data_IF_873419731753
#
_entry.id   IF_873419731753
#
_cell.length_a   1.000
_cell.length_b   1.000
_cell.length_c   1.000
_cell.angle_alpha   90.00
_cell.angle_beta   90.00
_cell.angle_gamma   90.00
#
_symmetry.space_group_name_H-M   'P 1'
#
loop_
_entity.id
_entity.type
_entity.pdbx_description
1 polymer ?
#
# COMPACT_ATOMS: atom_id res chain seq x y z
N UNK A 1 20.66 -16.24 31.03
CA UNK A 1 20.73 -15.45 31.99
C UNK A 1 19.02 -14.75 31.95
N UNK A 2 18.15 -14.30 32.51
CA UNK A 2 17.38 -13.90 32.56
C UNK A 2 17.51 -12.49 33.54
N UNK A 3 17.14 -11.75 33.00
CA UNK A 3 17.05 -9.66 33.16
C UNK A 3 16.07 -9.85 34.05
N UNK A 4 15.82 -8.27 33.99
CA UNK A 4 14.99 -7.56 34.87
C UNK A 4 14.25 -6.12 34.30
N UNK A 5 13.44 -5.66 34.39
CA UNK A 5 13.02 -4.17 33.59
C UNK A 5 12.25 -4.05 34.70
N UNK A 6 12.58 -2.70 35.39
CA UNK A 6 11.98 -1.67 36.14
C UNK A 6 11.47 -0.29 36.38
N UNK A 7 10.84 0.49 36.87
CA UNK A 7 10.81 1.90 36.33
C UNK A 7 9.47 2.22 37.21
N UNK A 8 9.02 3.45 37.44
CA UNK A 8 8.60 4.68 37.65
C UNK A 8 7.18 5.35 36.93
N UNK A 9 5.71 4.92 36.77
CA UNK A 9 5.02 5.92 36.01
C UNK A 9 4.51 6.78 36.87
N UNK A 10 4.62 7.91 36.28
CA UNK A 10 3.87 9.01 37.05
C UNK A 10 2.84 9.97 35.98
N UNK A 11 2.05 11.27 36.46
CA UNK A 11 1.44 12.20 35.74
C UNK A 11 2.34 13.39 35.28
N UNK A 12 1.70 14.02 34.56
CA UNK A 12 2.18 15.48 34.15
C UNK A 12 2.99 16.27 35.50
N UNK A 13 2.12 15.83 36.90
CA UNK A 13 2.32 17.12 37.45
C UNK A 13 3.32 16.01 39.08
N UNK A 14 3.85 14.77 38.32
CA UNK A 14 4.78 14.44 38.75
C UNK A 14 4.57 13.46 40.05
N UNK A 15 2.76 13.32 40.25
CA UNK A 15 2.12 12.23 41.09
C UNK A 15 2.00 11.23 40.49
N UNK A 16 2.16 9.80 41.42
CA UNK A 16 2.47 8.60 41.19
C UNK A 16 1.39 7.93 40.33
N UNK A 17 0.83 7.39 39.41
CA UNK A 17 0.13 6.60 38.73
C UNK A 17 -0.27 5.10 39.61
N UNK A 18 -0.78 5.01 40.19
CA UNK A 18 -1.37 3.45 40.65
C UNK A 18 -1.91 2.70 39.95
N UNK A 19 -1.79 1.40 40.41
CA UNK A 19 -2.74 0.87 39.09
C UNK A 19 -2.59 0.87 37.64
N UNK A 20 -1.65 1.74 36.99
CA UNK A 20 -1.29 1.84 35.82
C UNK A 20 -0.62 0.76 35.14
N UNK A 21 -1.82 -0.08 33.89
CA UNK A 21 -1.31 -1.53 33.50
C UNK A 21 -0.23 -1.31 32.81
N UNK A 22 0.88 -2.30 32.70
CA UNK A 22 2.42 -1.94 31.75
C UNK A 22 2.12 -3.25 31.18
N UNK A 23 2.22 -3.64 29.68
CA UNK A 23 2.30 -4.83 28.69
C UNK A 23 3.60 -5.03 28.83
N UNK A 24 4.31 -5.80 28.67
CA UNK A 24 5.48 -6.15 28.50
C UNK A 24 5.53 -7.18 26.92
N UNK A 25 6.05 -6.52 26.18
CA UNK A 25 6.20 -7.51 24.45
C UNK A 25 7.33 -7.47 23.95
N UNK A 26 7.44 -8.93 22.99
CA UNK A 26 8.62 -9.40 22.70
C UNK A 26 8.13 -9.13 21.24
N UNK A 27 8.81 -9.13 19.75
CA UNK A 27 8.64 -9.03 18.83
C UNK A 27 7.30 -9.09 18.16
N UNK A 28 7.00 -8.05 19.29
CA UNK A 28 4.81 -7.89 18.87
C UNK A 28 4.04 -8.81 19.20
N UNK A 29 4.51 -9.53 19.93
CA UNK A 29 3.43 -10.64 21.04
C UNK A 29 4.13 -10.23 22.40
N UNK A 30 2.36 -9.62 23.60
CA UNK A 30 2.21 -9.83 24.10
C UNK A 30 2.77 -11.00 25.06
N UNK A 31 4.07 -10.66 26.69
CA UNK A 31 5.06 -12.03 27.26
C UNK A 31 4.50 -11.98 28.32
N UNK A 32 3.92 -10.39 29.02
CA UNK A 32 3.29 -10.62 30.37
C UNK A 32 3.05 -9.14 30.84
N UNK A 33 2.21 -9.04 31.57
CA UNK A 33 1.55 -7.65 32.14
C UNK A 33 1.86 -7.43 33.51
N UNK A 34 1.95 -6.72 34.09
CA UNK A 34 1.89 -5.67 35.48
C UNK A 34 1.10 -4.12 35.62
N UNK A 35 1.20 -4.59 36.97
CA UNK A 35 0.37 -3.37 37.43
C UNK A 35 1.26 -2.21 38.22
N UNK A 36 0.91 -0.98 38.09
CA UNK A 36 2.15 -0.08 38.93
C UNK A 36 1.71 -0.51 40.42
N UNK A 37 2.20 -0.07 41.46
CA UNK A 37 2.28 -0.60 42.73
C UNK A 37 1.68 1.01 43.24
N UNK A 38 1.26 1.42 44.84
CA UNK A 38 0.91 2.20 45.38
C UNK A 38 1.99 3.75 45.20
N UNK A 39 3.25 3.32 45.03
CA UNK A 39 3.87 4.10 44.37
C UNK A 39 4.37 4.07 43.09
N UNK A 40 4.12 3.93 42.37
CA UNK A 40 4.06 4.08 40.77
C UNK A 40 4.52 2.98 39.97
N UNK A 41 5.49 1.94 40.61
CA UNK A 41 6.13 1.19 40.87
C UNK A 41 6.14 0.05 40.10
N UNK A 42 6.42 -0.29 38.79
CA UNK A 42 6.39 -1.57 38.05
C UNK A 42 7.54 -2.61 38.29
N UNK A 43 7.70 -3.95 37.98
CA UNK A 43 9.14 -4.89 38.30
C UNK A 43 8.17 -6.04 37.25
N UNK A 44 9.02 -6.62 36.24
CA UNK A 44 9.31 -7.30 35.88
C UNK A 44 10.52 -8.17 35.63
N UNK A 45 10.53 -9.36 36.19
CA UNK A 45 12.03 -10.44 36.77
C UNK A 45 12.06 -11.45 35.89
N UNK A 46 12.83 -11.78 35.59
CA UNK A 46 12.99 -13.01 34.58
C UNK A 46 13.19 -13.18 33.17
N UNK A 47 13.00 -11.63 32.74
CA UNK A 47 12.95 -11.66 31.16
C UNK A 47 13.97 -12.03 30.21
N UNK A 48 13.88 -12.74 29.25
CA UNK A 48 14.63 -13.22 28.42
C UNK A 48 15.01 -11.75 27.75
N UNK A 49 16.37 -11.93 27.35
CA UNK A 49 17.55 -11.00 26.71
C UNK A 49 17.40 -11.00 25.49
N UNK A 50 16.69 -9.76 24.80
CA UNK A 50 16.20 -9.11 23.39
C UNK A 50 15.89 -7.65 23.81
N UNK A 51 15.49 -7.37 22.43
CA UNK A 51 14.88 -6.28 22.17
C UNK A 51 13.28 -6.34 22.83
N UNK A 52 12.79 -5.11 23.55
CA UNK A 52 11.35 -5.52 23.97
C UNK A 52 10.87 -4.06 23.88
N UNK A 53 9.73 -3.92 23.88
CA UNK A 53 8.86 -3.35 23.89
C UNK A 53 7.34 -3.00 25.25
N UNK A 54 7.56 -2.02 26.10
CA UNK A 54 6.66 -1.57 27.54
C UNK A 54 5.45 -0.58 26.43
N UNK A 55 4.45 -1.50 26.61
CA UNK A 55 3.20 -0.39 26.68
C UNK A 55 2.04 -0.15 27.96
N UNK A 56 2.26 1.05 28.39
CA UNK A 56 1.83 1.92 29.44
C UNK A 56 0.41 2.78 29.31
N UNK A 57 -0.77 2.01 29.51
CA UNK A 57 -1.95 2.35 29.99
C UNK A 57 -2.37 2.55 31.68
N UNK A 58 -3.13 3.72 31.32
CA UNK A 58 -3.88 4.29 32.83
C UNK A 58 -5.52 5.08 32.56
N UNK A 59 -6.84 4.31 33.09
CA UNK A 59 -7.48 5.17 32.62
C UNK A 59 -7.61 6.83 32.98
N UNK A 60 -7.97 7.61 31.71
CA UNK A 60 -7.76 8.99 31.36
C UNK A 60 -6.46 9.37 31.39
N UNK A 61 -5.65 8.64 30.87
CA UNK A 61 -4.35 8.76 30.04
C UNK A 61 -4.03 8.42 28.96
N UNK A 62 -3.32 8.72 27.97
CA UNK A 62 -2.85 8.44 26.81
C UNK A 62 -1.47 7.55 27.23
N UNK A 63 -1.69 6.10 26.12
CA UNK A 63 -0.76 5.42 26.22
C UNK A 63 0.41 5.59 25.75
N UNK A 64 1.51 5.47 26.81
CA UNK A 64 2.79 5.52 26.58
C UNK A 64 3.22 3.85 25.96
N UNK A 65 4.29 4.06 25.22
CA UNK A 65 5.39 3.39 24.63
C UNK A 65 6.80 3.32 24.57
N UNK A 66 7.27 2.44 25.58
CA UNK A 66 9.06 2.63 25.33
C UNK A 66 9.26 1.34 25.15
N UNK A 67 10.69 1.46 24.68
CA UNK A 67 11.33 -0.16 23.56
C UNK A 67 12.69 0.13 24.26
N UNK A 68 12.89 -0.87 24.22
CA UNK A 68 15.03 -1.13 24.63
C UNK A 68 15.15 -2.40 24.05
N UNK A 69 16.23 -2.38 24.83
CA UNK A 69 17.59 -3.74 24.52
C UNK A 69 17.94 -3.90 26.20
N UNK A 70 17.38 -5.54 26.23
CA UNK A 70 18.08 -6.04 27.75
C UNK A 70 18.75 -6.69 27.23
N UNK A 71 20.02 -6.74 27.74
CA UNK A 71 21.08 -7.81 27.97
C UNK A 71 20.82 -9.16 28.73
N UNK A 72 21.53 -10.08 28.41
CA UNK A 72 21.34 -11.31 29.55
C UNK A 72 22.13 -11.04 30.82
N UNK A 73 21.22 -11.11 31.75
CA UNK A 73 21.27 -11.01 33.10
C UNK A 73 21.14 -9.43 33.63
N UNK A 74 20.88 -8.43 32.55
CA UNK A 74 20.99 -7.10 32.97
C UNK A 74 19.62 -6.74 33.71
N UNK A 75 19.82 -5.59 34.64
CA UNK A 75 18.65 -4.85 35.11
C UNK A 75 18.76 -3.20 35.11
N UNK A 76 17.41 -3.61 33.60
CA UNK A 76 17.26 -2.62 33.04
C UNK A 76 16.38 -1.51 33.72
N UNK A 77 17.03 -0.02 34.12
CA UNK A 77 15.82 0.40 34.68
C UNK A 77 15.29 1.67 33.73
N UNK A 78 13.94 1.70 33.33
CA UNK A 78 12.92 2.34 32.34
C UNK A 78 13.31 4.02 33.26
N UNK A 79 13.59 5.20 32.05
CA UNK A 79 13.35 6.35 32.29
C UNK A 79 11.86 6.10 33.14
N UNK A 80 11.68 7.21 33.78
CA UNK A 80 10.33 7.61 34.35
C UNK A 80 9.46 8.13 33.36
N UNK A 81 8.05 7.46 33.49
CA UNK A 81 7.21 7.20 32.14
C UNK A 81 6.23 8.31 32.67
N UNK A 82 6.03 9.47 31.97
CA UNK A 82 5.28 10.29 32.30
C UNK A 82 3.81 10.02 31.37
N UNK A 83 2.35 9.92 31.87
CA UNK A 83 1.71 9.39 31.20
C UNK A 83 1.02 11.26 31.06
N UNK A 84 0.35 11.37 29.87
CA UNK A 84 -0.43 12.48 29.86
C UNK A 84 -1.78 12.51 29.60
N UNK A 85 -2.44 13.17 30.16
CA UNK A 85 -4.11 12.80 29.84
C UNK A 85 -4.39 12.54 28.94
N UNK A 86 -5.56 11.91 28.74
CA UNK A 86 -6.13 11.67 27.09
C UNK A 86 -6.88 12.86 26.82
N UNK A 87 -6.75 13.54 26.18
CA UNK A 87 -7.43 14.35 25.65
C UNK A 87 -8.65 13.66 24.61
N UNK A 88 -9.84 13.70 24.35
CA UNK A 88 -10.23 12.96 22.92
C UNK A 88 -9.70 13.17 22.04
N UNK A 89 -8.95 13.99 21.58
CA UNK A 89 -7.95 14.16 20.59
C UNK A 89 -6.69 13.26 20.61
N UNK A 90 -6.61 12.59 21.68
CA UNK A 90 -5.39 11.08 21.41
C UNK A 90 -6.07 9.70 21.45
N UNK A 91 -7.14 9.46 21.74
CA UNK A 91 -8.16 8.14 21.18
C UNK A 91 -8.28 8.51 19.62
N UNK A 92 -8.62 10.00 19.31
CA UNK A 92 -8.56 9.88 17.66
C UNK A 92 -7.72 10.36 17.32
N UNK A 93 -6.54 10.54 17.82
CA UNK A 93 -4.83 10.39 16.90
C UNK A 93 -4.68 8.91 16.86
N UNK A 94 -5.24 8.02 17.52
CA UNK A 94 -4.84 6.44 16.80
C UNK A 94 -5.44 6.18 15.94
N UNK A 95 -6.66 6.82 15.73
CA UNK A 95 -7.61 6.15 14.90
C UNK A 95 -7.20 6.89 13.55
N UNK A 96 -6.94 8.15 13.89
CA UNK A 96 -6.67 9.49 12.70
C UNK A 96 -5.64 9.50 12.05
N UNK A 97 -4.15 8.67 12.71
CA UNK A 97 -3.19 8.62 12.61
C UNK A 97 -2.81 7.54 11.25
N UNK A 98 -4.06 6.54 11.91
CA UNK A 98 -4.06 5.59 10.16
C UNK A 98 -4.29 6.21 9.19
N UNK A 99 -5.29 7.03 8.94
CA UNK A 99 -6.46 7.51 8.18
C UNK A 99 -5.41 8.66 7.76
N UNK A 100 -4.97 9.31 8.48
CA UNK A 100 -3.93 10.92 8.06
C UNK A 100 -2.18 10.09 7.26
N UNK A 101 -1.86 9.37 7.92
CA UNK A 101 -0.71 8.39 6.99
C UNK A 101 -1.24 7.89 5.86
N UNK A 102 -2.75 7.08 6.33
CA UNK A 102 -2.96 6.77 4.45
C UNK A 102 -3.32 7.75 3.17
N UNK A 103 -3.46 8.95 4.20
CA UNK A 103 -3.79 10.21 3.37
C UNK A 103 -2.17 10.76 2.81
N UNK A 104 -1.48 10.94 3.80
CA UNK A 104 -0.50 11.11 3.20
C UNK A 104 0.04 10.05 2.40
N UNK A 105 0.32 9.25 2.42
CA UNK A 105 0.70 8.42 1.38
C UNK A 105 -0.09 8.32 0.11
N UNK A 106 -0.84 8.63 0.13
CA UNK A 106 -1.86 8.78 -1.32
C UNK A 106 -1.22 9.96 -2.22
N UNK A 107 -1.13 10.87 -1.45
CA UNK A 107 -0.59 12.57 -1.58
C UNK A 107 0.94 12.57 -2.39
N UNK A 108 1.83 11.53 -1.52
CA UNK A 108 3.11 10.60 -1.91
C UNK A 108 2.68 9.95 -3.36
N UNK A 109 1.71 9.07 -3.20
CA UNK A 109 1.77 8.53 -4.30
C UNK A 109 1.05 8.90 -5.49
N UNK A 110 0.43 9.70 -5.44
CA UNK A 110 -0.18 10.75 -6.50
C UNK A 110 0.98 11.67 -7.07
N UNK A 111 2.26 12.03 -5.93
CA UNK A 111 3.48 13.06 -6.97
C UNK A 111 3.76 12.02 -7.57
N UNK A 112 3.83 10.70 -7.54
CA UNK A 112 5.15 9.93 -7.82
C UNK A 112 4.62 9.92 -9.35
N UNK A 113 5.82 10.50 -10.30
CA UNK A 113 5.99 10.43 -11.63
C UNK A 113 7.34 10.43 -12.11
N UNK A 114 7.33 9.23 -12.66
CA UNK A 114 8.35 8.47 -13.33
C UNK A 114 9.02 9.50 -14.49
N UNK A 115 10.19 10.03 -14.34
CA UNK A 115 10.80 11.10 -15.33
C UNK A 115 10.05 12.55 -14.85
N UNK A 116 9.57 12.54 -14.01
CA UNK A 116 8.70 14.03 -13.10
C UNK A 116 7.14 14.15 -14.26
N UNK A 117 6.91 13.20 -14.85
CA UNK A 117 5.55 13.54 -16.00
C UNK A 117 4.86 12.35 -15.97
N UNK A 118 5.36 11.08 -15.72
CA UNK A 118 4.57 9.89 -16.28
C UNK A 118 3.72 9.21 -15.09
N UNK A 119 2.70 9.07 -14.61
CA UNK A 119 1.70 8.84 -13.46
C UNK A 119 2.53 7.56 -13.19
N UNK A 120 2.59 7.58 -11.99
CA UNK A 120 2.99 5.97 -11.19
C UNK A 120 2.49 5.92 -9.95
N UNK A 121 1.18 6.06 -9.97
CA UNK A 121 0.04 6.45 -8.43
C UNK A 121 0.27 5.05 -7.69
N UNK A 122 0.13 3.70 -8.92
CA UNK A 122 -0.34 2.22 -8.39
C UNK A 122 0.71 1.41 -7.75
N UNK A 123 1.96 2.52 -7.15
CA UNK A 123 3.50 1.79 -6.29
C UNK A 123 3.23 1.97 -4.91
N UNK A 124 3.15 1.34 -4.09
CA UNK A 124 4.19 1.38 -2.73
C UNK A 124 5.42 1.23 -2.30
N UNK A 125 5.98 2.32 -2.43
CA UNK A 125 7.43 2.04 -1.54
C UNK A 125 7.30 1.78 -0.11
N UNK A 126 6.48 1.83 0.73
CA UNK A 126 5.83 1.55 2.34
C UNK A 126 5.62 0.06 1.96
N UNK A 127 6.33 -0.82 2.81
CA UNK A 127 6.07 -2.21 2.68
C UNK A 127 4.92 -2.71 2.97
N UNK A 128 4.37 -2.20 4.57
CA UNK A 128 3.61 -2.04 5.40
C UNK A 128 2.73 -1.23 5.34
N UNK A 129 2.55 -0.26 4.29
CA UNK A 129 1.56 0.43 4.25
C UNK A 129 0.52 0.11 4.23
N UNK A 130 -0.56 0.97 4.78
CA UNK A 130 -2.32 0.73 5.19
C UNK A 130 -2.82 0.10 4.17
N UNK A 131 -3.80 -0.41 3.87
CA UNK A 131 -4.66 -0.72 2.80
C UNK A 131 -5.55 0.79 2.28
N UNK A 132 -5.34 0.64 1.14
CA UNK A 132 -6.59 1.70 0.96
C UNK A 132 -8.05 1.49 0.48
N UNK A 133 -8.86 2.68 1.29
CA UNK A 133 -10.18 2.69 1.56
C UNK A 133 -10.72 2.50 0.51
N UNK A 134 -11.97 2.14 0.11
CA UNK A 134 -12.76 2.20 -1.28
C UNK A 134 -12.78 3.79 -2.32
N UNK A 135 -12.97 4.72 -1.11
CA UNK A 135 -12.75 5.75 -1.67
C UNK A 135 -11.69 6.62 -2.25
N UNK A 136 -10.69 6.08 -1.51
CA UNK A 136 -9.06 6.31 -1.97
C UNK A 136 -8.97 5.49 -3.22
N UNK A 137 -9.15 4.07 -3.38
CA UNK A 137 -9.12 3.40 -4.62
C UNK A 137 -9.68 4.30 -5.96
N UNK A 138 -11.16 4.58 -5.48
CA UNK A 138 -11.58 5.16 -6.51
C UNK A 138 -11.19 6.89 -6.90
N UNK A 139 -10.65 7.54 -5.66
CA UNK A 139 -9.72 8.42 -5.84
C UNK A 139 -7.99 8.09 -6.97
N UNK A 140 -7.88 7.52 -6.74
CA UNK A 140 -6.41 6.92 -7.23
C UNK A 140 -7.01 6.36 -9.08
N UNK A 141 -7.90 5.76 -9.50
CA UNK A 141 -8.63 5.66 -10.51
C UNK A 141 -9.11 6.78 -11.07
N UNK A 142 -9.90 7.33 -10.74
CA UNK A 142 -10.12 8.91 -10.95
C UNK A 142 -9.04 9.65 -11.88
N UNK A 143 -8.10 10.22 -10.79
CA UNK A 143 -6.95 10.64 -10.91
C UNK A 143 -5.84 10.32 -12.31
N UNK A 144 -6.04 8.90 -12.16
CA UNK A 144 -5.00 8.11 -12.88
C UNK A 144 -5.46 8.22 -14.84
N UNK A 145 -6.86 8.21 -14.43
CA UNK A 145 -7.63 8.29 -15.97
C UNK A 145 -7.76 9.12 -16.47
N UNK A 146 -8.06 10.81 -15.52
CA UNK A 146 -8.15 11.56 -16.42
C UNK A 146 -6.79 12.49 -16.12
N UNK A 147 -5.38 11.75 -16.14
CA UNK A 147 -4.00 12.19 -16.60
C UNK A 147 -4.03 12.72 -17.44
N UNK A 148 -3.46 14.13 -18.06
CA UNK A 148 -2.97 14.68 -19.55
C UNK A 148 -2.18 13.26 -20.56
N UNK A 149 -0.97 13.09 -19.24
CA UNK A 149 -0.63 11.46 -20.23
C UNK A 149 -1.35 10.09 -20.41
N UNK A 150 -2.04 9.42 -19.66
CA UNK A 150 -3.36 8.70 -20.34
C UNK A 150 -3.77 9.27 -21.21
N UNK A 151 -4.17 10.32 -21.57
CA UNK A 151 -5.43 11.21 -22.93
C UNK A 151 -4.15 11.02 -24.27
N UNK A 152 -2.98 11.54 -23.59
CA UNK A 152 -1.57 11.73 -24.63
C UNK A 152 -1.13 10.67 -25.02
N UNK A 153 -1.36 9.33 -24.40
CA UNK A 153 -0.94 7.92 -24.91
C UNK A 153 -1.76 7.23 -25.80
N UNK A 154 -3.60 7.78 -25.28
CA UNK A 154 -4.76 7.01 -26.08
C UNK A 154 -4.53 7.69 -27.40
N UNK A 155 -4.20 9.12 -27.79
CA UNK A 155 -3.84 9.51 -29.16
C UNK A 155 -2.72 9.10 -29.39
N UNK A 156 -1.64 8.60 -28.94
CA UNK A 156 -0.16 8.50 -29.86
C UNK A 156 -1.06 6.76 -30.46
N UNK A 157 -1.27 6.05 -29.60
CA UNK A 157 -1.60 4.60 -30.08
C UNK A 157 -2.37 4.71 -30.94
N UNK A 158 -3.66 5.67 -31.15
CA UNK A 158 -4.73 5.93 -32.21
C UNK A 158 -3.80 6.39 -33.36
N UNK A 159 -2.83 7.18 -33.38
CA UNK A 159 -2.02 7.35 -34.38
C UNK A 159 -1.43 6.58 -34.83
N UNK A 160 -0.72 5.12 -34.39
CA UNK A 160 -0.45 4.27 -34.20
C UNK A 160 -0.91 3.35 -35.52
N UNK A 161 -1.94 3.06 -34.73
CA UNK A 161 -3.01 1.98 -35.35
C UNK A 161 -3.98 2.76 -36.69
N UNK A 162 -3.62 4.02 -36.38
CA UNK A 162 -4.60 4.56 -37.89
C UNK A 162 -3.53 4.71 -38.92
N UNK A 163 -2.00 4.34 -38.59
CA UNK A 163 -1.39 4.30 -39.95
C UNK A 163 -1.27 2.73 -40.10
N UNK A 164 -1.09 1.88 -38.99
CA UNK A 164 -1.28 0.59 -39.92
C UNK A 164 -2.70 -0.08 -40.02
N UNK A 165 -3.41 0.80 -40.16
CA UNK A 165 -4.94 0.30 -40.58
C UNK A 165 -5.71 -0.73 -39.61
N UNK A 166 -5.03 -0.66 -38.25
CA UNK A 166 -5.42 -2.05 -36.84
C UNK A 166 -7.31 -1.16 -37.18
N UNK A 167 -7.64 -1.87 -36.43
CA UNK A 167 -9.17 -1.58 -36.43
C UNK A 167 -10.13 -1.33 -37.68
N UNK A 168 -9.90 -1.87 -39.19
CA UNK A 168 -9.69 -1.17 -40.00
C UNK A 168 -11.55 -1.03 -40.69
N UNK A 169 -12.12 -1.23 -39.58
CA UNK A 169 -13.92 -0.98 -39.52
C UNK A 169 -13.76 0.44 -38.68
N UNK A 170 -12.99 1.23 -38.07
CA UNK A 170 -13.54 2.61 -37.63
C UNK A 170 -13.49 3.23 -39.09
N UNK A 171 -12.36 2.84 -39.99
CA UNK A 171 -12.25 3.72 -41.13
C UNK A 171 -10.97 4.44 -41.15
N UNK A 172 -9.98 5.27 -41.92
CA UNK A 172 -9.32 6.15 -42.22
C UNK A 172 -9.92 7.38 -42.09
N UNK A 173 -8.67 8.46 -41.97
CA UNK A 173 -8.75 10.00 -42.18
C UNK A 173 -9.14 10.42 -40.32
N UNK A 174 -9.68 11.81 -40.84
CA UNK A 174 -9.59 12.30 -39.22
C UNK A 174 -10.64 11.72 -38.11
N UNK A 175 -12.05 11.18 -39.35
CA UNK A 175 -13.25 10.34 -38.37
C UNK A 175 -12.79 9.11 -38.09
N UNK A 176 -11.63 8.34 -38.81
CA UNK A 176 -11.47 6.92 -38.29
C UNK A 176 -10.40 7.46 -36.95
N UNK A 177 -9.48 8.41 -37.16
CA UNK A 177 -8.64 8.27 -36.06
C UNK A 177 -9.26 9.07 -34.26
N UNK A 178 -10.33 9.91 -34.86
CA UNK A 178 -10.99 9.81 -33.59
C UNK A 178 -11.75 8.80 -33.25
N UNK A 179 -12.48 7.67 -34.03
CA UNK A 179 -13.08 6.41 -33.52
C UNK A 179 -12.12 5.53 -32.62
N UNK A 180 -10.50 5.53 -32.79
CA UNK A 180 -9.47 4.80 -32.50
C UNK A 180 -9.03 5.24 -31.48
N UNK A 181 -8.93 7.19 -31.20
CA UNK A 181 -8.94 7.81 -29.65
C UNK A 181 -9.73 7.48 -28.99
N UNK A 182 -11.35 7.43 -29.11
CA UNK A 182 -12.11 7.48 -27.94
C UNK A 182 -12.49 6.13 -27.84
N UNK A 183 -12.12 4.92 -28.85
CA UNK A 183 -12.04 3.56 -28.21
C UNK A 183 -10.78 3.53 -27.25
N UNK A 184 -9.44 3.70 -28.06
CA UNK A 184 -8.39 3.55 -26.82
C UNK A 184 -8.78 4.17 -25.57
N UNK A 185 -9.16 5.19 -25.54
CA UNK A 185 -9.25 6.06 -23.99
C UNK A 185 -10.32 5.66 -23.36
N UNK A 186 -11.46 5.19 -24.03
CA UNK A 186 -12.47 3.98 -23.40
C UNK A 186 -11.74 3.18 -22.34
N UNK A 187 -11.46 2.08 -23.42
CA UNK A 187 -10.38 1.20 -22.67
C UNK A 187 -9.42 1.26 -21.32
N UNK A 188 -8.74 2.19 -21.62
CA UNK A 188 -7.82 3.04 -20.53
C UNK A 188 -8.61 3.18 -19.26
N UNK A 189 -9.88 4.24 -19.50
CA UNK A 189 -10.59 4.55 -18.74
C UNK A 189 -11.24 3.65 -17.56
N UNK A 190 -12.33 2.76 -18.54
CA UNK A 190 -12.46 1.38 -18.02
C UNK A 190 -11.80 0.36 -17.62
N UNK A 191 -10.90 -0.42 -17.92
CA UNK A 191 -9.51 -0.95 -17.43
C UNK A 191 -8.93 -0.34 -16.11
N UNK A 192 -8.76 0.99 -15.99
CA UNK A 192 -8.28 1.78 -14.75
C UNK A 192 -8.75 1.77 -13.76
N UNK A 193 -10.67 2.17 -13.80
CA UNK A 193 -11.81 1.81 -13.22
C UNK A 193 -12.22 0.59 -12.60
N UNK A 194 -11.86 -0.21 -13.20
CA UNK A 194 -12.56 -1.80 -13.12
C UNK A 194 -11.42 -2.32 -12.45
N UNK A 195 -9.81 -2.59 -12.66
CA UNK A 195 -8.54 -3.35 -11.89
C UNK A 195 -8.64 -1.61 -10.77
N UNK A 196 -8.35 -0.78 -10.56
CA UNK A 196 -7.68 0.29 -9.52
C UNK A 196 -8.93 0.67 -8.94
N UNK A 197 -10.26 0.33 -8.99
CA UNK A 197 -11.25 0.77 -7.91
C UNK A 197 -12.38 -0.19 -8.02
N UNK A 198 -12.91 -0.58 -8.83
CA UNK A 198 -14.47 -1.04 -8.59
C UNK A 198 -13.82 -2.63 -8.46
N UNK A 199 -13.59 -3.40 -8.73
CA UNK A 199 -13.25 -4.60 -8.26
C UNK A 199 -12.63 -4.92 -7.23
N UNK A 200 -10.85 -4.08 -6.71
CA UNK A 200 -10.66 -4.09 -5.91
C UNK A 200 -11.39 -3.66 -4.23
N UNK A 201 -12.35 -2.72 -4.78
CA UNK A 201 -13.40 -2.17 -3.58
C UNK A 201 -14.07 -3.22 -3.69
N UNK A 202 -14.73 -3.89 -4.55
CA UNK A 202 -15.88 -5.34 -4.27
C UNK A 202 -15.19 -6.42 -3.15
N UNK A 203 -13.93 -6.40 -3.63
CA UNK A 203 -13.29 -8.16 -3.33
C UNK A 203 -12.41 -7.27 -2.35
N UNK A 204 -12.30 -6.45 -1.70
CA UNK A 204 -11.32 -6.61 -0.56
C UNK A 204 -10.27 -6.77 -0.74
N UNK A 205 -9.36 -6.23 -2.01
CA UNK A 205 -8.13 -6.33 -2.48
C UNK A 205 -7.41 -4.80 -2.94
N UNK A 206 -6.08 -4.79 -2.53
CA UNK A 206 -5.55 -3.38 -2.89
C UNK A 206 -4.57 -3.23 -4.20
N UNK A 207 -4.44 -2.50 -4.75
CA UNK A 207 -4.96 -2.78 -6.46
C UNK A 207 -3.13 -2.32 -6.39
N UNK A 208 -2.41 -1.76 -5.53
CA UNK A 208 -0.85 -1.32 -5.59
C UNK A 208 -0.08 -2.57 -5.73
N UNK A 209 1.00 -2.22 -6.82
CA UNK A 209 2.36 -3.06 -6.49
C UNK A 209 2.59 -2.37 -4.95
N UNK A 210 3.59 -3.60 -4.49
CA UNK A 210 4.72 -3.11 -3.15
C UNK A 210 5.78 -3.53 -3.03
N UNK A 211 6.33 -1.96 -3.62
CA UNK A 211 7.94 -2.86 -3.73
C UNK A 211 8.63 -3.26 -2.87
N UNK A 212 9.46 -4.20 -3.37
CA UNK A 212 10.37 -5.08 -2.46
C UNK A 212 11.65 -4.45 -2.22
N UNK A 213 12.34 -3.74 -2.85
CA UNK A 213 13.64 -3.29 -2.66
C UNK A 213 14.74 -4.07 -1.88
N UNK A 214 14.35 -5.06 -1.38
CA UNK A 214 15.35 -5.84 -1.22
C UNK A 214 15.91 -7.62 -1.47
N UNK A 215 16.62 -8.31 -0.65
CA UNK A 215 17.57 -9.44 -0.88
C UNK A 215 17.41 -9.69 -2.59
N UNK A 216 18.07 -10.53 -2.87
CA UNK A 216 18.75 -10.94 -4.16
C UNK A 216 18.16 -10.63 -5.40
N UNK A 217 18.94 -10.42 -6.09
CA UNK A 217 17.93 -10.05 -7.48
C UNK A 217 17.10 -11.08 -8.15
N UNK A 218 17.37 -12.56 -7.82
CA UNK A 218 16.29 -13.41 -8.57
C UNK A 218 14.95 -13.71 -7.29
N UNK A 219 15.84 -12.84 -5.74
CA UNK A 219 13.99 -13.21 -5.21
C UNK A 219 13.45 -12.00 -5.53
N UNK A 220 13.69 -10.75 -5.77
CA UNK A 220 13.09 -9.36 -6.26
C UNK A 220 12.04 -9.86 -7.72
N UNK A 221 12.95 -10.51 -8.88
CA UNK A 221 12.57 -10.78 -9.36
C UNK A 221 11.35 -11.74 -9.56
N UNK A 222 11.59 -12.85 -9.08
CA UNK A 222 10.33 -13.85 -8.70
C UNK A 222 9.32 -13.27 -8.17
N UNK A 223 9.88 -12.32 -6.95
CA UNK A 223 8.32 -11.33 -6.17
C UNK A 223 7.89 -10.85 -7.34
N UNK A 224 8.43 -9.95 -8.23
CA UNK A 224 7.82 -8.76 -9.18
C UNK A 224 6.95 -9.73 -10.27
N UNK A 225 7.11 -11.23 -10.68
CA UNK A 225 6.45 -12.10 -11.23
C UNK A 225 5.27 -12.19 -10.57
N UNK A 226 5.55 -12.61 -9.30
CA UNK A 226 4.51 -13.47 -8.87
C UNK A 226 3.31 -12.33 -8.45
N UNK A 227 3.58 -11.07 -8.17
CA UNK A 227 2.78 -9.81 -8.02
C UNK A 227 2.17 -9.64 -9.57
N UNK A 228 1.99 -10.62 -10.72
CA UNK A 228 1.39 -10.07 -11.60
C UNK A 228 0.00 -10.63 -11.45
N UNK A 229 -0.10 -11.54 -10.47
CA UNK A 229 -1.66 -13.04 -10.05
C UNK A 229 -1.73 -12.66 -8.82
N UNK A 230 -0.94 -12.63 -7.97
CA UNK A 230 -1.41 -12.46 -6.85
C UNK A 230 -1.32 -10.57 -5.99
N UNK A 231 -1.73 -9.99 -5.35
CA UNK A 231 -2.01 -8.72 -4.43
C UNK A 231 -2.10 -9.20 -2.86
N UNK A 232 -1.93 -7.76 -2.49
CA UNK A 232 -2.60 -8.01 -0.58
C UNK A 232 -3.79 -7.55 -0.78
N UNK A 233 -4.49 -7.84 0.26
CA UNK A 233 -5.93 -7.63 0.47
C UNK A 233 -5.68 -6.99 1.72
N UNK A 234 -7.02 -5.97 1.71
CA UNK A 234 -7.69 -5.17 3.10
C UNK A 234 -7.27 -5.71 4.15
N UNK A 235 -6.70 -7.08 4.29
CA UNK A 235 -6.42 -7.64 5.80
C UNK A 235 -5.08 -7.80 5.93
N UNK A 236 -4.32 -7.26 4.79
CA UNK A 236 -2.57 -7.13 4.57
C UNK A 236 -2.42 -8.91 4.35
N UNK A 237 -3.41 -9.89 4.02
CA UNK A 237 -2.40 -10.64 3.65
C UNK A 237 -2.52 -11.30 1.84
N UNK A 238 -1.70 -11.58 1.42
CA UNK A 238 -1.26 -12.19 0.04
C UNK A 238 -2.16 -12.87 -0.42
N UNK A 239 -2.77 -13.11 -1.45
CA UNK A 239 -3.60 -13.61 -1.96
C UNK A 239 -3.88 -13.47 -3.97
N UNK A 240 -4.57 -14.41 -4.03
CA UNK A 240 -4.69 -14.61 -5.60
C UNK A 240 -5.68 -12.90 -5.96
N UNK A 241 -5.33 -12.27 -7.05
CA UNK A 241 -5.39 -10.86 -7.87
C UNK A 241 -7.10 -11.62 -8.14
N UNK A 242 -7.54 -11.36 -7.97
CA UNK A 242 -9.10 -11.98 -8.47
C UNK A 242 -9.71 -10.29 -9.31
N UNK A 243 -9.45 -9.25 -8.45
CA UNK A 243 -9.84 -8.25 -9.42
C UNK A 243 -9.24 -7.76 -10.71
N UNK A 244 -7.89 -7.85 -10.79
CA UNK A 244 -7.19 -7.79 -11.86
C UNK A 244 -7.69 -8.60 -12.69
N UNK A 245 -7.57 -10.05 -12.74
CA UNK A 245 -8.67 -10.83 -13.29
C UNK A 245 -9.70 -10.83 -13.98
N UNK A 246 -10.42 -10.55 -12.81
CA UNK A 246 -12.07 -10.43 -13.47
C UNK A 246 -12.14 -9.12 -13.85
N UNK A 247 -11.24 -7.65 -13.75
CA UNK A 247 -11.01 -6.57 -14.70
C UNK A 247 -10.62 -6.76 -15.80
N UNK A 248 -9.43 -7.48 -16.32
CA UNK A 248 -9.36 -7.88 -17.27
C UNK A 248 -10.35 -8.67 -18.57
N UNK A 249 -10.94 -9.27 -17.83
CA UNK A 249 -12.12 -10.07 -18.76
C UNK A 249 -13.20 -9.03 -18.65
N UNK A 250 -13.40 -8.28 -17.89
CA UNK A 250 -14.87 -7.41 -18.12
C UNK A 250 -14.40 -6.40 -18.98
N UNK A 251 -13.38 -5.53 -18.62
CA UNK A 251 -13.11 -4.56 -19.66
C UNK A 251 -12.87 -5.07 -21.32
N UNK A 252 -12.27 -6.24 -21.38
CA UNK A 252 -12.15 -6.57 -22.66
C UNK A 252 -13.62 -7.26 -23.03
N UNK A 253 -14.83 -7.45 -22.55
CA UNK A 253 -16.37 -8.10 -22.79
C UNK A 253 -16.92 -6.35 -22.87
N UNK A 254 -16.66 -5.41 -22.25
CA UNK A 254 -17.18 -4.17 -22.31
C UNK A 254 -16.57 -3.71 -23.56
N UNK A 255 -15.09 -3.96 -24.08
CA UNK A 255 -14.61 -3.46 -25.45
C UNK A 255 -15.40 -4.10 -26.56
N UNK A 256 -15.89 -4.86 -26.67
CA UNK A 256 -16.90 -5.36 -27.80
C UNK A 256 -18.03 -4.85 -28.10
N UNK A 257 -18.41 -4.18 -27.19
CA UNK A 257 -19.66 -3.06 -27.21
C UNK A 257 -19.20 -1.49 -28.10
N UNK A 258 -17.93 -1.14 -28.21
CA UNK A 258 -17.82 -0.20 -28.83
C UNK A 258 -17.16 -0.38 -30.28
N UNK A 259 -16.07 -1.49 -30.21
CA UNK A 259 -15.39 -1.99 -31.28
C UNK A 259 -15.89 -2.44 -32.36
N UNK A 260 -15.66 -2.16 -34.20
CA UNK A 260 -16.11 -2.63 -35.03
C UNK A 260 -16.90 -3.95 -35.19
N UNK A 261 -17.47 -4.76 -35.44
CA UNK A 261 -18.35 -5.69 -35.82
C UNK A 261 -17.14 -6.93 -36.13
N UNK A 262 -16.41 -6.47 -37.05
CA UNK A 262 -15.13 -7.20 -37.77
C UNK A 262 -13.96 -7.68 -36.92
N UNK A 263 -13.66 -6.95 -35.78
CA UNK A 263 -12.33 -6.59 -34.89
C UNK A 263 -13.13 -6.89 -33.42
N UNK A 264 -14.02 -7.46 -33.24
CA UNK A 264 -14.88 -8.20 -31.64
C UNK A 264 -14.70 -9.71 -31.35
N UNK A 265 -13.63 -9.32 -30.43
CA UNK A 265 -12.74 -10.14 -29.76
C UNK A 265 -13.88 -11.65 -29.62
N UNK A 266 -14.04 -12.85 -30.44
CA UNK A 266 -14.61 -13.94 -29.38
C UNK A 266 -13.76 -14.60 -28.22
N UNK A 267 -14.74 -15.10 -27.39
CA UNK A 267 -14.20 -15.80 -25.51
C UNK A 267 -12.83 -16.39 -25.67
N UNK A 268 -12.48 -16.72 -26.75
CA UNK A 268 -10.96 -17.28 -26.88
C UNK A 268 -9.72 -16.78 -27.18
N UNK A 269 -10.23 -15.62 -27.85
CA UNK A 269 -9.32 -14.44 -27.80
C UNK A 269 -9.20 -13.07 -26.49
N UNK A 270 -10.64 -13.25 -25.67
CA UNK A 270 -10.65 -12.86 -24.63
C UNK A 270 -10.00 -13.08 -23.41
N UNK A 271 -9.79 -14.13 -23.65
CA UNK A 271 -8.21 -15.50 -22.99
C UNK A 271 -7.31 -14.76 -22.91
N UNK A 272 -6.90 -15.07 -24.46
CA UNK A 272 -5.42 -14.80 -24.80
C UNK A 272 -4.87 -13.72 -24.36
N UNK A 273 -6.03 -12.44 -24.68
CA UNK A 273 -5.76 -10.91 -24.31
C UNK A 273 -5.44 -10.82 -22.78
N UNK A 274 -6.18 -11.27 -21.83
CA UNK A 274 -6.29 -11.48 -20.19
C UNK A 274 -4.53 -12.24 -20.06
N UNK A 275 -3.86 -13.27 -20.69
CA UNK A 275 -2.87 -14.08 -21.04
C UNK A 275 -1.87 -12.96 -20.51
N UNK A 276 -1.71 -12.13 -22.05
CA UNK A 276 -0.74 -11.13 -22.63
C UNK A 276 -0.84 -9.90 -21.85
N UNK A 277 -2.02 -9.74 -20.98
CA UNK A 277 -2.91 -8.36 -20.10
C UNK A 277 -1.49 -8.74 -18.28
N UNK A 278 -1.74 -10.31 -18.18
CA UNK A 278 -0.50 -10.98 -17.18
C UNK A 278 1.02 -10.95 -17.33
N UNK A 279 1.18 -11.35 -18.48
CA UNK A 279 2.09 -11.05 -18.99
C UNK A 279 3.28 -9.18 -19.14
N UNK A 280 2.54 -8.56 -19.58
CA UNK A 280 2.60 -7.14 -19.49
C UNK A 280 2.63 -6.46 -17.81
N UNK A 281 2.15 -7.06 -16.91
CA UNK A 281 2.08 -6.56 -15.97
C UNK A 281 3.35 -7.16 -15.06
N UNK A 282 3.51 -8.50 -15.43
CA UNK A 282 5.08 -9.06 -14.61
C UNK A 282 6.18 -8.32 -15.29
N UNK A 283 5.73 -7.56 -17.09
CA UNK A 283 7.34 -6.82 -17.11
C UNK A 283 7.30 -5.40 -16.57
N UNK A 284 5.69 -5.30 -16.05
CA UNK A 284 5.76 -4.06 -15.56
C UNK A 284 6.05 -3.78 -14.34
N UNK A 285 5.88 -5.03 -13.94
CA UNK A 285 6.35 -5.05 -11.69
C UNK A 285 7.66 -5.32 -11.66
N UNK A 286 8.36 -6.00 -12.97
CA UNK A 286 10.06 -5.90 -13.10
C UNK A 286 11.00 -4.57 -13.39
N UNK A 287 9.93 -3.91 -14.41
CA UNK A 287 10.24 -2.47 -14.61
C UNK A 287 10.09 -1.60 -12.92
N UNK A 288 9.44 -1.92 -12.75
CA UNK A 288 8.75 -1.28 -11.15
C UNK A 288 10.18 -1.54 -10.17
N UNK A 289 10.39 -2.98 -10.08
CA UNK A 289 11.46 -3.39 -9.25
C UNK A 289 12.58 -2.56 -9.87
N UNK A 290 13.29 -2.92 -10.79
CA UNK A 290 14.55 -2.68 -10.68
C UNK A 290 14.76 -1.64 -11.70
N UNK A 291 14.44 -0.73 -12.24
CA UNK A 291 14.48 0.25 -12.57
C UNK A 291 13.73 2.23 -12.54
N UNK A 292 12.69 2.12 -12.21
CA UNK A 292 11.11 3.29 -12.05
C UNK A 292 11.38 3.87 -10.95
N UNK A 293 11.87 2.88 -9.97
CA UNK A 293 12.54 3.62 -8.69
C UNK A 293 13.55 4.60 -8.93
N UNK A 294 14.51 4.70 -9.54
CA UNK A 294 15.78 5.31 -9.65
C UNK A 294 15.66 6.75 -10.73
N UNK A 295 14.35 6.67 -11.32
CA UNK A 295 14.00 7.09 -12.64
C UNK A 295 12.90 8.05 -12.18
N UNK A 296 12.18 7.79 -10.50
CA UNK A 296 11.17 8.16 -10.14
C UNK A 296 11.87 9.24 -8.88
N UNK A 297 11.82 10.55 -9.26
CA UNK A 297 11.92 12.22 -8.34
C UNK A 297 10.70 12.49 -7.10
N UNK A 298 11.74 12.48 -6.02
CA UNK A 298 10.66 12.74 -4.75
C UNK A 298 9.75 11.40 -4.00
N UNK A 299 10.75 10.09 -4.05
CA UNK A 299 10.01 9.24 -2.92
C UNK A 299 10.25 9.30 -1.30
N UNK A 300 9.00 9.12 -0.83
CA UNK A 300 9.07 9.40 0.34
C UNK A 300 10.44 9.02 0.93
N UNK A 301 10.84 9.81 1.87
CA UNK A 301 12.13 9.55 2.74
C UNK A 301 12.29 8.34 3.86
N UNK A 302 11.46 7.79 3.96
CA UNK A 302 10.86 6.41 4.85
C UNK A 302 11.16 5.44 3.84
N UNK A 303 11.58 5.36 2.89
CA UNK A 303 11.76 4.34 1.51
C UNK A 303 13.59 4.38 1.87
N UNK A 304 14.31 5.35 1.88
CA UNK A 304 15.75 5.19 1.90
C UNK A 304 16.97 5.21 3.38
N UNK A 305 16.20 4.77 4.47
CA UNK A 305 16.75 4.55 5.52
C UNK A 305 16.49 3.19 6.44
N UNK A 306 16.76 2.48 5.58
CA UNK A 306 16.77 0.52 5.34
C UNK A 306 18.25 0.08 5.02
N UNK A 307 19.32 0.15 5.64
CA UNK A 307 20.53 -0.49 5.07
C UNK A 307 20.48 -1.74 4.74
#
# INVERSE_FOLDING_TARGET
MQGSIHGIVVDRDGTVCEGAHITLEEAGLAIRSANTDGNGRFDFDDVPGGAFQLSISSSGFATQVITGLLHAGESYQAPQVVLLIATAASEVRVNASRQEIAQEQIKEEEQQRLLGFIPNFYVSYVPDAPPLTSRQKYHLAWRSSIDPITILSSGFFAGIEQAENSYNGFGQGAQGYAKRFGANYADAFIGTMLSGAVLPALMKQDPRYFYKGTGSKRSRALYAIANAVICKGDNGHWQLDYSAITASLAAGGISNLYYPAANRNGVALTFENAGLGFGGSAVQNLFQEFIVRKLTPKLPKTASSQP
#
